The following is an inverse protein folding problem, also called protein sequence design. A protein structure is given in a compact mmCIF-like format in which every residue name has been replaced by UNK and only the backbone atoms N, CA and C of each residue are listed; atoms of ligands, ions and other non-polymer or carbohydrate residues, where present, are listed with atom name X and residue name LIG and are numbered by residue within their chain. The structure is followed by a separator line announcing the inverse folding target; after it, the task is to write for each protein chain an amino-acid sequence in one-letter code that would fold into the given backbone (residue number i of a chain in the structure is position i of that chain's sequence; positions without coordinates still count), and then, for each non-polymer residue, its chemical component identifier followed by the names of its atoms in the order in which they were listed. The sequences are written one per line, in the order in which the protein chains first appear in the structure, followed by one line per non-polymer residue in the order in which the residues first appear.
data_IF_993624150798
#
_entry.id   IF_993624150798
#
_cell.length_a   1.000
_cell.length_b   1.000
_cell.length_c   1.000
_cell.angle_alpha   90.00
_cell.angle_beta   90.00
_cell.angle_gamma   90.00
#
_symmetry.space_group_name_H-M   'P 1'
#
loop_
_entity.id
_entity.type
_entity.pdbx_description
1 polymer ?
#
# COMPACT_ATOMS: atom_id res chain seq x y z
N UNK A 1 -24.35 41.47 -0.48
CA UNK A 1 -24.03 39.95 -0.54
C UNK A 1 -23.06 39.86 1.05
N UNK A 2 -22.83 38.57 1.45
CA UNK A 2 -22.37 38.38 3.07
C UNK A 2 -21.63 37.53 2.38
N UNK A 3 -21.21 36.82 1.12
CA UNK A 3 -21.07 36.01 0.55
C UNK A 3 -19.02 36.46 0.96
N UNK A 4 -18.41 35.67 1.61
CA UNK A 4 -17.03 35.94 1.74
C UNK A 4 -16.05 35.76 0.41
N UNK A 5 -16.65 34.92 -0.59
CA UNK A 5 -16.28 34.99 -1.85
C UNK A 5 -16.00 35.85 -2.09
N UNK A 6 -17.40 36.25 -2.74
CA UNK A 6 -17.55 38.27 -3.27
C UNK A 6 -16.79 38.72 -2.83
N UNK A 7 -16.69 39.08 -1.36
CA UNK A 7 -16.13 40.04 -0.63
C UNK A 7 -14.57 39.71 -1.16
N UNK A 8 -14.06 38.74 -1.32
CA UNK A 8 -12.61 38.52 -1.40
C UNK A 8 -12.05 38.64 -2.80
N UNK A 9 -13.20 38.87 -4.04
CA UNK A 9 -12.89 39.12 -5.33
C UNK A 9 -13.11 40.29 -5.82
N UNK A 10 -14.60 41.18 -4.65
CA UNK A 10 -13.84 42.62 -4.97
C UNK A 10 -12.76 43.37 -4.68
N UNK A 11 -11.92 42.87 -3.54
CA UNK A 11 -11.24 43.33 -3.11
C UNK A 11 -9.51 43.41 -3.91
N UNK A 12 -10.10 42.08 -4.74
CA UNK A 12 -8.51 41.75 -5.97
C UNK A 12 -8.94 42.36 -6.93
N UNK A 13 -9.92 43.53 -6.90
CA UNK A 13 -10.67 43.71 -8.41
C UNK A 13 -11.25 42.82 -9.39
N UNK A 14 -11.71 41.91 -8.92
CA UNK A 14 -12.68 41.09 -9.82
C UNK A 14 -13.72 41.61 -10.25
N UNK A 15 -13.83 40.79 -11.59
CA UNK A 15 -15.70 41.23 -11.71
C UNK A 15 -16.75 40.29 -11.57
N UNK A 16 -17.88 40.05 -11.31
CA UNK A 16 -18.51 39.07 -11.82
C UNK A 16 -19.47 39.19 -13.02
N UNK A 17 -19.38 38.20 -13.32
CA UNK A 17 -20.23 37.71 -15.01
C UNK A 17 -21.12 36.87 -14.47
N UNK A 18 -22.12 37.05 -15.54
CA UNK A 18 -23.25 35.92 -15.25
C UNK A 18 -23.71 36.00 -16.47
N UNK A 19 -24.17 34.23 -16.80
CA UNK A 19 -25.34 34.45 -18.13
C UNK A 19 -26.57 33.51 -17.81
N UNK A 20 -27.76 33.92 -18.62
CA UNK A 20 -28.94 33.09 -18.18
C UNK A 20 -28.25 31.89 -19.29
N UNK A 21 -29.19 30.93 -18.96
CA UNK A 21 -29.57 29.28 -19.55
C UNK A 21 -31.17 29.20 -19.68
N UNK A 22 -31.61 29.29 -20.75
CA UNK A 22 -32.70 29.31 -21.11
C UNK A 22 -33.76 27.79 -20.48
N UNK A 23 -34.72 27.17 -20.06
CA UNK A 23 -34.71 26.27 -19.44
C UNK A 23 -33.88 25.39 -18.82
N UNK A 24 -32.50 25.81 -18.03
CA UNK A 24 -32.05 24.97 -17.81
C UNK A 24 -32.19 25.01 -15.96
N UNK A 25 -33.26 25.50 -15.16
CA UNK A 25 -33.82 24.93 -13.51
C UNK A 25 -34.07 24.00 -13.61
N UNK A 26 -33.07 23.59 -12.76
CA UNK A 26 -32.91 22.19 -12.11
C UNK A 26 -32.21 21.08 -12.35
N UNK A 27 -31.91 21.43 -13.81
CA UNK A 27 -30.70 20.68 -14.93
C UNK A 27 -29.29 20.75 -14.06
N UNK A 28 -29.04 22.19 -13.60
CA UNK A 28 -27.56 22.34 -13.35
C UNK A 28 -27.12 21.31 -11.98
N UNK A 29 -28.56 21.46 -11.49
CA UNK A 29 -28.41 20.99 -9.79
C UNK A 29 -28.90 19.16 -9.55
N UNK A 30 -29.19 18.78 -10.84
CA UNK A 30 -29.22 17.65 -11.58
C UNK A 30 -28.18 16.60 -11.24
N UNK A 31 -28.09 15.62 -10.31
CA UNK A 31 -26.66 14.32 -9.93
C UNK A 31 -26.56 13.92 -11.41
N UNK A 32 -25.62 13.54 -11.83
CA UNK A 32 -25.00 13.29 -12.98
C UNK A 32 -24.13 11.45 -12.67
N UNK A 33 -23.25 11.42 -11.21
CA UNK A 33 -22.76 10.79 -10.66
C UNK A 33 -23.04 11.21 -9.31
N UNK A 34 -22.58 9.64 -8.48
CA UNK A 34 -22.68 10.32 -6.77
C UNK A 34 -21.95 11.58 -6.65
N UNK A 35 -22.30 12.54 -6.24
CA UNK A 35 -22.05 13.47 -5.35
C UNK A 35 -21.81 14.50 -6.22
N UNK A 36 -21.54 14.25 -8.03
CA UNK A 36 -21.54 15.27 -9.30
C UNK A 36 -22.49 14.73 -9.91
N UNK A 37 -23.13 17.06 -9.83
CA UNK A 37 -23.71 17.45 -10.54
C UNK A 37 -23.90 18.03 -11.56
N UNK A 38 -24.23 18.15 -13.19
CA UNK A 38 -24.38 18.87 -14.07
C UNK A 38 -23.53 20.35 -13.57
N UNK A 39 -24.02 20.83 -13.36
CA UNK A 39 -23.25 22.28 -12.44
C UNK A 39 -21.37 21.99 -12.38
N UNK A 40 -21.41 20.63 -11.66
CA UNK A 40 -19.72 20.21 -11.25
C UNK A 40 -19.40 20.48 -12.79
N UNK A 41 -19.82 19.38 -14.24
CA UNK A 41 -19.24 19.16 -15.02
C UNK A 41 -19.23 20.74 -15.88
N UNK A 42 -19.85 21.48 -16.06
CA UNK A 42 -19.71 22.63 -16.17
C UNK A 42 -18.81 23.38 -15.36
N UNK A 43 -18.98 23.32 -14.29
CA UNK A 43 -17.41 24.31 -13.62
C UNK A 43 -15.89 23.55 -13.53
N UNK A 44 -15.85 21.85 -13.97
CA UNK A 44 -14.87 21.35 -14.50
C UNK A 44 -14.23 21.49 -16.25
N UNK A 45 -15.27 22.36 -16.76
CA UNK A 45 -15.25 22.50 -18.35
C UNK A 45 -13.97 24.35 -17.87
N UNK A 46 -14.73 24.74 -17.27
CA UNK A 46 -14.54 26.08 -16.81
C UNK A 46 -13.21 26.36 -16.36
N UNK A 47 -13.21 25.70 -15.66
CA UNK A 47 -11.55 25.78 -14.68
C UNK A 47 -10.82 25.26 -16.00
N UNK A 48 -10.81 24.09 -16.51
CA UNK A 48 -10.25 23.55 -17.60
C UNK A 48 -9.40 24.34 -18.75
N UNK A 49 -10.47 24.86 -19.44
CA UNK A 49 -10.58 26.01 -20.32
C UNK A 49 -10.02 27.20 -19.84
N UNK A 50 -10.96 27.93 -19.11
CA UNK A 50 -11.09 29.19 -18.85
C UNK A 50 -9.39 29.49 -17.13
N UNK A 51 -9.05 28.30 -16.68
CA UNK A 51 -8.05 28.46 -15.05
C UNK A 51 -9.03 29.40 -14.28
N UNK A 52 -10.43 29.85 -14.39
CA UNK A 52 -10.92 30.33 -13.42
C UNK A 52 -11.26 29.00 -11.70
N UNK A 53 -11.60 29.77 -10.93
CA UNK A 53 -11.76 29.08 -9.23
C UNK A 53 -13.00 28.37 -9.45
N UNK A 54 -14.26 28.33 -10.04
CA UNK A 54 -15.21 27.70 -10.20
C UNK A 54 -16.18 28.52 -10.81
N UNK A 55 -17.14 28.24 -10.94
CA UNK A 55 -18.85 28.66 -11.06
C UNK A 55 -19.52 28.73 -10.08
N UNK A 56 -20.44 29.29 -9.97
CA UNK A 56 -22.08 29.43 -9.19
C UNK A 56 -23.02 29.52 -10.13
N UNK A 57 -24.49 28.51 -9.45
CA UNK A 57 -25.32 28.36 -10.54
C UNK A 57 -26.39 28.49 -9.56
N UNK A 58 -28.02 28.87 -10.32
CA UNK A 58 -28.59 29.07 -9.38
C UNK A 58 -29.19 28.09 -8.81
N UNK A 59 -29.39 26.81 -9.86
CA UNK A 59 -30.07 25.36 -8.62
C UNK A 59 -28.86 25.55 -7.26
N UNK A 60 -28.11 25.95 -6.70
CA UNK A 60 -27.27 25.91 -5.84
C UNK A 60 -27.73 27.31 -4.90
N UNK A 61 -28.46 28.41 -5.53
CA UNK A 61 -29.03 29.37 -4.80
C UNK A 61 -29.90 29.35 -4.27
N UNK A 62 -30.97 30.10 -3.11
CA UNK A 62 -29.74 30.88 -2.34
C UNK A 62 -28.95 30.13 -1.58
N UNK A 63 -27.42 30.72 -1.17
CA UNK A 63 -26.18 30.05 -0.79
C UNK A 63 -25.23 30.68 -1.14
N UNK A 64 -23.98 30.03 -0.71
CA UNK A 64 -22.90 30.72 0.18
C UNK A 64 -22.67 32.49 0.14
N UNK A 65 -23.45 32.48 1.03
CA UNK A 65 -23.85 34.16 1.35
C UNK A 65 -24.50 34.99 0.46
N UNK A 66 -25.04 34.27 -0.40
CA UNK A 66 -25.59 35.04 -1.42
C UNK A 66 -27.11 34.91 -1.38
N UNK A 67 -27.99 35.58 -0.67
CA UNK A 67 -29.50 35.60 0.02
C UNK A 67 -30.50 35.74 -1.29
N UNK A 68 -32.19 35.37 -1.14
CA UNK A 68 -33.03 35.14 -1.99
C UNK A 68 -33.29 36.92 -2.68
N UNK A 69 -33.12 38.00 -2.26
CA UNK A 69 -32.99 39.13 -2.38
C UNK A 69 -32.46 39.13 -3.58
N UNK A 70 -30.45 39.13 -3.30
CA UNK A 70 -29.91 39.13 -4.42
C UNK A 70 -30.25 38.35 -5.65
N UNK A 71 -30.58 37.06 -5.48
CA UNK A 71 -30.76 35.68 -6.44
C UNK A 71 -31.91 36.66 -7.01
N UNK A 72 -33.00 37.25 -7.02
CA UNK A 72 -34.39 37.79 -7.72
C UNK A 72 -33.61 39.04 -8.36
N UNK A 73 -33.05 39.83 -8.06
CA UNK A 73 -31.94 40.97 -8.97
C UNK A 73 -31.36 40.31 -9.74
N UNK A 74 -30.78 39.46 -9.70
CA UNK A 74 -30.00 39.13 -10.49
C UNK A 74 -31.02 38.36 -11.80
N UNK A 75 -31.72 37.43 -11.34
CA UNK A 75 -32.91 37.19 -11.97
C UNK A 75 -33.46 38.21 -13.14
N UNK A 76 -33.66 39.09 -12.42
CA UNK A 76 -34.17 40.24 -13.22
C UNK A 76 -33.28 41.36 -13.79
N UNK A 77 -32.26 41.44 -13.33
CA UNK A 77 -31.16 41.76 -14.29
C UNK A 77 -30.78 41.38 -15.71
N UNK A 78 -30.65 39.88 -16.16
CA UNK A 78 -30.31 39.06 -16.42
C UNK A 78 -31.48 38.37 -17.43
N UNK A 79 -32.80 39.08 -16.93
CA UNK A 79 -34.33 38.66 -17.65
C UNK A 79 -34.53 37.52 -17.70
N UNK A 80 -34.20 36.61 -16.78
CA UNK A 80 -34.69 34.76 -16.42
C UNK A 80 -35.77 34.61 -16.14
N UNK A 81 -36.35 34.17 -16.89
CA UNK A 81 -37.97 33.79 -16.84
C UNK A 81 -37.62 32.39 -15.34
N UNK A 82 -38.66 32.09 -15.14
CA UNK A 82 -39.04 31.02 -13.97
C UNK A 82 -38.38 29.77 -14.08
N UNK A 83 -38.03 29.40 -15.45
CA UNK A 83 -38.07 28.08 -15.99
C UNK A 83 -36.97 28.15 -16.28
N UNK A 84 -35.89 29.29 -16.11
CA UNK A 84 -34.15 29.59 -16.63
C UNK A 84 -33.52 29.90 -15.59
N UNK A 85 -32.07 28.75 -15.85
CA UNK A 85 -31.32 28.79 -14.80
C UNK A 85 -30.04 30.01 -15.09
N UNK A 86 -29.67 30.34 -14.23
CA UNK A 86 -28.11 31.23 -14.29
C UNK A 86 -26.85 30.57 -14.03
N UNK A 87 -25.71 31.14 -14.49
CA UNK A 87 -24.51 31.04 -13.55
C UNK A 87 -23.59 32.13 -13.99
N UNK A 88 -23.09 32.22 -13.03
CA UNK A 88 -22.27 33.03 -12.21
C UNK A 88 -20.81 32.65 -12.35
N UNK A 89 -19.69 33.13 -13.04
CA UNK A 89 -18.09 33.46 -12.88
C UNK A 89 -17.73 34.74 -12.26
N UNK A 90 -16.97 34.55 -10.95
CA UNK A 90 -16.47 35.90 -10.57
C UNK A 90 -15.02 35.70 -10.25
N UNK A 91 -14.01 36.16 -11.29
CA UNK A 91 -12.71 35.58 -11.53
C UNK A 91 -12.22 37.30 -11.82
N UNK A 92 -11.07 37.42 -12.81
CA UNK A 92 -10.12 38.42 -13.73
C UNK A 92 -11.61 38.74 -14.75
N UNK A 93 -11.90 39.83 -15.20
CA UNK A 93 -12.94 39.72 -16.19
C UNK A 93 -12.74 39.33 -17.61
N UNK A 94 -11.28 38.59 -17.96
CA UNK A 94 -10.83 38.12 -19.30
C UNK A 94 -11.01 36.44 -19.26
N UNK A 95 -10.87 35.90 -17.68
CA UNK A 95 -11.02 34.91 -17.46
C UNK A 95 -12.53 34.47 -16.91
N UNK A 96 -13.62 35.14 -16.68
CA UNK A 96 -14.71 34.99 -16.42
C UNK A 96 -15.78 35.03 -17.71
N UNK A 97 -15.44 36.04 -18.68
CA UNK A 97 -15.24 36.08 -20.04
C UNK A 97 -15.12 34.90 -20.90
N UNK A 98 -14.36 34.21 -20.98
CA UNK A 98 -13.90 32.69 -21.53
C UNK A 98 -14.42 31.73 -20.45
N UNK A 99 -15.02 31.66 -19.29
CA UNK A 99 -15.59 30.91 -18.71
C UNK A 99 -17.20 30.63 -18.93
N UNK A 100 -17.61 31.25 -19.17
CA UNK A 100 -19.07 31.93 -19.31
C UNK A 100 -19.33 31.35 -20.86
N UNK A 101 -18.70 31.63 -21.58
CA UNK A 101 -18.28 31.39 -23.16
C UNK A 101 -18.41 29.83 -23.24
N UNK A 102 -17.67 29.13 -22.35
CA UNK A 102 -17.13 27.57 -22.09
C UNK A 102 -18.28 27.13 -21.93
N UNK A 103 -19.29 27.41 -20.78
CA UNK A 103 -20.52 27.37 -20.03
C UNK A 103 -21.11 27.12 -20.59
N UNK A 104 -21.54 28.53 -21.48
CA UNK A 104 -22.56 28.49 -22.47
C UNK A 104 -22.34 27.07 -23.67
N UNK A 105 -21.55 26.72 -24.18
CA UNK A 105 -21.30 25.83 -25.54
C UNK A 105 -21.43 24.74 -24.49
N UNK A 106 -20.83 24.37 -23.47
CA UNK A 106 -20.88 23.07 -22.75
C UNK A 106 -22.47 22.68 -22.13
N UNK A 107 -23.58 23.56 -21.76
CA UNK A 107 -25.27 24.06 -21.67
C UNK A 107 -25.31 23.58 -22.79
N UNK A 108 -25.28 24.12 -24.01
CA UNK A 108 -25.84 23.65 -25.52
C UNK A 108 -25.50 22.71 -25.97
N UNK A 109 -24.40 22.18 -25.58
CA UNK A 109 -24.08 20.55 -26.05
C UNK A 109 -24.69 19.67 -25.64
N UNK A 110 -25.27 19.71 -24.14
CA UNK A 110 -26.52 18.70 -23.28
C UNK A 110 -27.32 18.68 -24.01
N UNK A 111 -27.87 19.62 -25.03
CA UNK A 111 -29.21 19.74 -25.66
C UNK A 111 -29.33 18.64 -26.73
N UNK A 112 -27.25 18.35 -26.98
CA UNK A 112 -27.24 17.34 -28.10
C UNK A 112 -27.35 15.75 -27.67
N UNK A 113 -26.76 15.75 -26.49
CA UNK A 113 -25.82 14.40 -25.73
C UNK A 113 -24.53 14.73 -24.80
N UNK A 114 -24.42 13.50 -24.59
CA UNK A 114 -22.78 13.17 -23.96
C UNK A 114 -21.68 13.28 -25.05
N UNK A 115 -20.72 14.50 -24.65
CA UNK A 115 -19.91 14.67 -25.39
C UNK A 115 -18.36 13.97 -25.57
N UNK A 116 -17.95 13.52 -26.87
CA UNK A 116 -16.83 12.67 -26.83
C UNK A 116 -15.37 13.54 -25.90
N UNK A 117 -14.99 13.08 -25.31
CA UNK A 117 -14.01 13.90 -24.05
C UNK A 117 -12.91 12.93 -23.05
N UNK A 118 -11.69 13.47 -22.97
CA UNK A 118 -11.29 12.84 -22.37
C UNK A 118 -11.42 12.86 -20.65
N UNK A 119 -11.46 11.86 -19.52
CA UNK A 119 -11.92 12.44 -17.89
C UNK A 119 -10.99 12.02 -17.48
N UNK A 120 -10.21 12.37 -15.97
CA UNK A 120 -9.57 11.54 -15.42
C UNK A 120 -10.50 11.03 -13.92
N UNK A 121 -9.47 9.74 -13.50
CA UNK A 121 -10.72 9.03 -12.21
C UNK A 121 -10.15 9.80 -11.28
N UNK A 122 -11.40 9.78 -10.27
CA UNK A 122 -11.31 10.31 -8.84
C UNK A 122 -11.21 9.21 -7.97
N UNK A 123 -10.80 9.39 -7.20
CA UNK A 123 -10.67 8.15 -5.92
C UNK A 123 -12.00 7.76 -5.66
N UNK A 124 -13.10 8.31 -5.51
CA UNK A 124 -14.30 7.32 -4.98
C UNK A 124 -14.88 6.97 -6.32
N UNK A 125 -14.25 6.85 -7.89
CA UNK A 125 -15.30 6.00 -8.76
C UNK A 125 -15.59 6.64 -10.04
N UNK A 126 -15.66 8.01 -9.72
CA UNK A 126 -16.52 8.55 -10.32
C UNK A 126 -15.31 9.73 -11.10
N UNK A 127 -15.75 10.60 -12.10
CA UNK A 127 -14.49 10.77 -13.44
C UNK A 127 -14.87 12.65 -13.13
N UNK A 128 -13.63 13.11 -13.60
CA UNK A 128 -13.86 14.87 -14.10
C UNK A 128 -13.17 15.00 -15.33
N UNK A 129 -13.64 16.05 -15.92
CA UNK A 129 -13.17 16.36 -17.26
C UNK A 129 -11.78 17.04 -17.17
N UNK A 130 -11.67 16.25 -18.15
CA UNK A 130 -9.79 16.64 -18.21
C UNK A 130 -9.37 17.50 -19.75
N UNK A 131 -10.09 16.70 -20.95
CA UNK A 131 -9.83 17.90 -21.61
C UNK A 131 -10.69 17.01 -23.23
N UNK A 132 -10.79 17.62 -23.86
CA UNK A 132 -11.45 16.87 -25.13
C UNK A 132 -10.78 15.43 -25.62
N UNK A 133 -11.09 14.62 -26.12
CA UNK A 133 -11.08 13.78 -26.90
C UNK A 133 -10.10 13.99 -28.00
N UNK A 134 -8.46 13.72 -27.92
CA UNK A 134 -7.65 13.78 -29.27
C UNK A 134 -8.04 13.02 -30.41
N UNK A 135 -7.60 13.55 -31.14
CA UNK A 135 -7.95 13.43 -32.68
C UNK A 135 -7.22 11.96 -33.21
N UNK A 136 -8.06 11.76 -34.21
CA UNK A 136 -7.23 10.35 -34.43
C UNK A 136 -5.58 11.15 -35.02
N UNK A 137 -4.68 9.93 -34.72
CA UNK A 137 -3.21 10.11 -35.11
C UNK A 137 -2.98 9.69 -36.50
N UNK A 138 -2.37 10.14 -36.78
CA UNK A 138 -1.55 10.15 -38.38
C UNK A 138 -0.49 9.39 -38.31
N UNK A 139 -0.59 8.38 -38.70
CA UNK A 139 0.66 7.23 -38.90
C UNK A 139 0.70 7.29 -40.29
N UNK A 140 2.42 7.08 -40.46
CA UNK A 140 3.04 6.39 -41.27
C UNK A 140 4.58 5.83 -41.09
N UNK A 141 4.47 5.23 -42.01
CA UNK A 141 5.58 4.10 -41.76
C UNK A 141 7.30 5.05 -41.20
N UNK A 142 7.64 4.42 -40.42
CA UNK A 142 8.98 5.49 -40.03
C UNK A 142 10.26 4.24 -41.02
N UNK A 143 10.92 5.03 -41.73
CA UNK A 143 11.64 4.74 -42.60
C UNK A 143 13.01 4.52 -41.98
N UNK A 144 13.52 5.26 -41.12
CA UNK A 144 14.55 5.35 -40.15
C UNK A 144 15.25 4.07 -39.62
N UNK A 145 13.69 2.98 -39.57
CA UNK A 145 13.96 1.50 -38.61
C UNK A 145 13.76 0.51 -39.83
N UNK A 146 14.60 0.03 -40.89
CA UNK A 146 14.37 -1.21 -41.37
C UNK A 146 13.46 -1.92 -40.91
N UNK A 147 12.30 -2.72 -41.39
CA UNK A 147 11.29 -3.75 -41.30
C UNK A 147 12.51 -5.29 -40.44
N UNK A 148 11.82 -5.71 -38.99
CA UNK A 148 12.34 -6.62 -38.33
C UNK A 148 11.32 -7.62 -38.84
N UNK A 149 12.26 -8.63 -38.90
CA UNK A 149 11.23 -9.76 -39.45
C UNK A 149 11.15 -10.68 -38.04
N UNK A 150 9.59 -11.16 -37.46
CA UNK A 150 10.41 -11.91 -36.65
C UNK A 150 9.94 -13.79 -37.25
N UNK A 151 10.76 -14.00 -36.85
CA UNK A 151 11.13 -15.88 -37.61
C UNK A 151 10.30 -16.65 -36.68
N UNK A 152 10.18 -18.11 -36.81
CA UNK A 152 9.94 -18.99 -36.34
C UNK A 152 10.79 -19.42 -35.36
N UNK A 153 11.66 -19.09 -35.68
CA UNK A 153 13.06 -19.24 -35.03
C UNK A 153 13.23 -18.79 -33.55
N UNK A 154 13.21 -17.23 -34.03
CA UNK A 154 12.99 -16.64 -32.75
C UNK A 154 12.23 -16.18 -32.09
N UNK A 155 10.65 -17.03 -32.57
CA UNK A 155 9.82 -17.15 -31.21
C UNK A 155 10.04 -18.43 -30.61
N UNK A 156 10.54 -19.74 -30.84
CA UNK A 156 10.86 -20.99 -30.16
C UNK A 156 12.00 -20.10 -28.81
N UNK A 157 12.89 -19.07 -29.77
CA UNK A 157 13.76 -19.05 -28.41
C UNK A 157 13.20 -18.32 -27.74
N UNK A 158 12.32 -17.07 -27.77
CA UNK A 158 11.57 -16.63 -26.79
C UNK A 158 11.17 -16.98 -25.75
N UNK A 159 10.25 -18.21 -26.02
CA UNK A 159 9.09 -18.83 -25.32
C UNK A 159 10.12 -19.81 -24.23
N UNK A 160 11.58 -19.71 -25.27
CA UNK A 160 12.57 -21.04 -23.63
C UNK A 160 13.07 -20.10 -22.69
N UNK A 161 12.89 -18.72 -23.06
CA UNK A 161 13.37 -17.33 -22.04
C UNK A 161 12.46 -16.70 -21.59
N UNK A 162 10.84 -17.07 -21.69
CA UNK A 162 9.66 -17.01 -20.86
C UNK A 162 9.83 -16.86 -19.26
N UNK A 163 9.56 -16.30 -18.51
CA UNK A 163 9.67 -16.93 -17.08
C UNK A 163 8.13 -17.04 -16.86
N UNK A 164 7.91 -17.75 -15.83
CA UNK A 164 6.81 -18.20 -15.33
C UNK A 164 6.10 -16.91 -14.72
N UNK A 165 4.87 -17.45 -14.96
CA UNK A 165 3.18 -16.45 -14.28
C UNK A 165 3.83 -16.48 -12.66
N UNK A 166 3.25 -15.31 -12.09
CA UNK A 166 3.12 -15.69 -10.45
C UNK A 166 2.81 -16.79 -9.97
N UNK A 167 1.29 -17.45 -10.55
CA UNK A 167 0.95 -18.41 -10.09
C UNK A 167 1.51 -19.64 -10.31
N UNK A 168 2.15 -19.65 -11.42
CA UNK A 168 3.51 -20.61 -11.73
C UNK A 168 4.41 -20.88 -10.82
N UNK A 169 4.63 -19.81 -10.90
CA UNK A 169 6.16 -19.51 -9.62
C UNK A 169 5.73 -20.19 -7.87
N UNK A 170 4.38 -19.71 -7.64
CA UNK A 170 3.49 -20.17 -6.27
C UNK A 170 3.73 -21.32 -6.49
N UNK A 171 3.06 -21.80 -7.35
CA UNK A 171 2.82 -23.50 -7.98
C UNK A 171 4.46 -24.00 -7.17
N UNK A 172 5.04 -24.22 -7.79
CA UNK A 172 7.06 -23.93 -8.05
C UNK A 172 7.14 -24.28 -6.38
N UNK A 173 7.15 -23.33 -5.72
CA UNK A 173 7.53 -22.89 -4.45
C UNK A 173 6.93 -23.75 -3.66
N UNK A 174 5.72 -24.01 -3.51
CA UNK A 174 5.13 -24.76 -2.64
C UNK A 174 5.73 -26.38 -2.96
N UNK A 175 5.61 -26.45 -4.20
CA UNK A 175 5.61 -28.45 -4.52
C UNK A 175 7.68 -28.48 -4.65
N UNK A 176 8.06 -27.67 -4.29
CA UNK A 176 9.46 -27.62 -4.40
C UNK A 176 9.97 -27.40 -2.88
N UNK A 177 9.62 -26.34 -1.81
CA UNK A 177 10.02 -25.99 -0.80
C UNK A 177 8.86 -26.29 0.35
N UNK A 178 8.31 -26.75 -0.11
CA UNK A 178 6.81 -26.99 1.15
C UNK A 178 6.33 -25.92 1.67
N UNK A 179 6.25 -25.10 1.13
CA UNK A 179 5.91 -23.59 1.41
C UNK A 179 4.33 -23.78 1.64
N UNK A 180 3.79 -22.61 2.50
CA UNK A 180 2.48 -22.32 2.45
C UNK A 180 2.11 -21.05 1.34
N UNK A 181 1.05 -21.29 0.89
CA UNK A 181 0.52 -20.65 -0.14
C UNK A 181 0.83 -19.29 -0.01
N UNK A 182 0.39 -18.78 1.41
CA UNK A 182 0.83 -17.55 1.60
C UNK A 182 2.04 -17.06 1.83
N UNK A 183 3.44 -17.25 1.78
CA UNK A 183 5.10 -17.47 2.18
C UNK A 183 5.63 -17.36 0.60
N UNK A 184 4.66 -18.20 0.17
CA UNK A 184 5.09 -18.51 -1.79
C UNK A 184 4.67 -17.39 -2.43
N UNK A 185 3.07 -16.56 -2.25
CA UNK A 185 2.88 -15.82 -2.49
C UNK A 185 3.03 -14.00 -2.19
N UNK A 186 3.40 -14.35 -0.71
CA UNK A 186 4.38 -12.88 -1.01
C UNK A 186 5.79 -13.30 -0.93
N UNK A 187 6.83 -13.89 -1.08
CA UNK A 187 8.20 -14.43 -1.91
C UNK A 187 8.05 -13.70 -3.20
N UNK A 188 7.19 -14.51 -3.96
CA UNK A 188 6.64 -14.08 -4.78
C UNK A 188 6.78 -12.32 -5.96
N UNK A 189 5.98 -12.13 -4.65
CA UNK A 189 6.22 -10.24 -4.70
C UNK A 189 6.97 -9.70 -4.35
N UNK A 190 7.90 -10.39 -3.70
CA UNK A 190 9.09 -9.59 -2.80
C UNK A 190 10.53 -9.62 -4.01
N UNK A 191 11.42 -8.47 -3.67
CA UNK A 191 12.68 -8.51 -4.12
C UNK A 191 13.41 -9.58 -3.96
N UNK A 192 13.30 -10.28 -2.73
CA UNK A 192 14.04 -11.32 -2.34
C UNK A 192 14.18 -12.89 -2.85
N UNK A 193 13.30 -13.05 -3.78
CA UNK A 193 12.81 -14.59 -4.11
C UNK A 193 14.19 -14.73 -5.06
N UNK A 194 14.84 -13.90 -5.41
CA UNK A 194 16.31 -14.72 -6.40
C UNK A 194 17.13 -15.41 -5.02
N UNK A 195 17.17 -14.62 -4.00
CA UNK A 195 18.23 -14.47 -2.47
C UNK A 195 17.52 -15.82 -2.06
N UNK A 196 16.12 -16.55 -1.77
CA UNK A 196 15.38 -17.18 -1.46
C UNK A 196 15.99 -18.34 -1.91
N UNK A 197 15.53 -18.63 -2.77
CA UNK A 197 16.19 -19.92 -4.22
C UNK A 197 17.27 -20.35 -3.99
N UNK A 198 18.27 -19.33 -4.32
CA UNK A 198 19.86 -19.13 -4.02
C UNK A 198 20.75 -19.90 -2.15
N UNK A 199 19.50 -19.38 -1.36
CA UNK A 199 19.70 -19.67 0.44
C UNK A 199 18.93 -21.00 0.43
N UNK A 200 17.63 -21.46 0.25
CA UNK A 200 17.26 -22.39 0.31
C UNK A 200 17.49 -23.64 -0.74
N UNK A 201 18.07 -23.82 -1.40
CA UNK A 201 18.74 -24.74 -2.30
C UNK A 201 20.40 -24.92 -1.54
N UNK A 202 20.99 -23.97 -1.31
CA UNK A 202 22.27 -24.02 -0.31
C UNK A 202 22.63 -24.72 0.56
N UNK A 203 20.98 -24.44 1.59
CA UNK A 203 21.14 -24.88 2.77
C UNK A 203 20.03 -25.99 3.24
N UNK A 204 19.26 -26.39 2.02
CA UNK A 204 18.45 -27.27 1.41
C UNK A 204 18.18 -28.39 3.16
N UNK A 205 19.39 -29.01 3.44
CA UNK A 205 19.11 -29.87 4.44
C UNK A 205 19.52 -29.82 5.71
N UNK A 206 19.90 -28.46 5.94
CA UNK A 206 20.47 -27.96 7.59
C UNK A 206 19.22 -26.68 8.03
N UNK A 207 18.99 -25.78 7.08
CA UNK A 207 17.70 -24.84 7.14
C UNK A 207 16.79 -25.02 6.60
N UNK A 208 15.17 -25.18 7.07
CA UNK A 208 13.94 -25.29 6.73
C UNK A 208 13.59 -24.27 5.75
N UNK A 209 13.02 -24.47 4.59
CA UNK A 209 12.94 -23.18 3.64
C UNK A 209 11.66 -22.41 4.41
N UNK A 210 10.81 -22.64 5.10
CA UNK A 210 9.97 -21.90 5.28
C UNK A 210 10.51 -20.81 6.66
N UNK A 211 11.79 -21.02 7.10
CA UNK A 211 11.97 -20.27 8.21
C UNK A 211 13.02 -18.87 7.44
N UNK A 212 13.82 -19.42 5.65
CA UNK A 212 14.51 -18.57 4.82
C UNK A 212 13.23 -17.73 4.55
N UNK A 213 11.80 -18.22 3.98
CA UNK A 213 11.03 -17.31 3.70
C UNK A 213 10.40 -16.82 4.63
N UNK A 214 9.89 -17.10 5.43
CA UNK A 214 9.41 -16.20 6.66
C UNK A 214 10.49 -14.94 7.39
N UNK A 215 11.56 -15.12 7.51
CA UNK A 215 12.75 -13.99 7.66
C UNK A 215 12.78 -13.31 6.22
N UNK A 216 12.77 -13.54 5.47
CA UNK A 216 12.96 -12.57 3.95
C UNK A 216 11.54 -11.39 4.27
N UNK A 217 10.34 -12.20 4.24
CA UNK A 217 9.29 -11.66 3.79
C UNK A 217 8.37 -10.78 4.99
N UNK A 218 8.04 -12.11 6.20
CA UNK A 218 7.48 -11.80 7.63
C UNK A 218 8.31 -10.67 8.33
N UNK A 219 9.37 -11.29 8.69
CA UNK A 219 10.47 -10.90 9.73
C UNK A 219 10.74 -9.60 9.41
N UNK A 220 11.64 -9.33 8.37
CA UNK A 220 12.22 -8.39 7.85
C UNK A 220 10.95 -7.08 7.67
N UNK A 221 9.96 -7.36 7.37
CA UNK A 221 8.70 -6.36 7.13
C UNK A 221 8.36 -6.13 8.56
N UNK A 222 8.53 -6.80 9.71
CA UNK A 222 7.72 -6.47 11.28
C UNK A 222 9.13 -5.91 11.57
N UNK A 223 10.17 -6.08 11.41
CA UNK A 223 10.92 -5.28 11.84
C UNK A 223 10.93 -3.64 11.25
N UNK A 224 10.48 -3.81 10.19
CA UNK A 224 10.38 -2.17 9.15
C UNK A 224 9.19 -1.32 10.21
N UNK A 225 7.57 -2.30 10.19
CA UNK A 225 6.70 -1.61 11.36
C UNK A 225 7.15 -1.17 12.78
N UNK A 226 8.07 -1.62 12.67
CA UNK A 226 8.52 -1.08 14.31
C UNK A 226 9.44 -0.08 14.41
N UNK A 227 9.79 0.65 12.93
CA UNK A 227 10.63 1.47 12.82
C UNK A 227 12.34 1.04 12.36
N UNK A 228 12.30 -0.33 12.63
CA UNK A 228 13.96 -0.25 12.18
C UNK A 228 14.74 0.20 11.16
N UNK A 229 15.64 0.57 10.64
CA UNK A 229 15.95 1.12 8.88
C UNK A 229 16.43 -0.43 8.57
N UNK A 230 15.40 -1.53 7.87
CA UNK A 230 15.62 -2.81 7.70
C UNK A 230 16.64 -2.54 5.98
N UNK A 231 16.38 -1.45 4.97
CA UNK A 231 17.14 -1.16 4.03
C UNK A 231 18.86 -1.37 4.45
N UNK A 232 19.34 -1.14 5.58
CA UNK A 232 20.65 -1.71 5.55
C UNK A 232 21.13 -2.74 6.09
N UNK A 233 20.22 -3.97 5.58
CA UNK A 233 20.30 -5.53 5.95
C UNK A 233 20.52 -5.56 3.83
N UNK A 234 22.00 -6.47 3.83
CA UNK A 234 22.19 -6.30 2.53
C UNK A 234 21.95 -8.26 2.30
N UNK A 235 22.08 -8.45 1.37
CA UNK A 235 22.26 -9.97 0.92
C UNK A 235 23.61 -10.92 1.67
N UNK A 236 24.26 -9.86 1.73
CA UNK A 236 25.49 -10.75 2.65
C UNK A 236 25.07 -10.96 3.94
N UNK A 237 24.37 -9.99 4.84
CA UNK A 237 24.25 -10.26 6.31
C UNK A 237 23.08 -11.47 6.35
N UNK A 238 22.27 -11.48 5.27
CA UNK A 238 21.39 -12.32 5.31
C UNK A 238 22.16 -14.13 4.91
N UNK A 239 23.05 -13.94 3.99
CA UNK A 239 23.70 -15.27 3.74
C UNK A 239 24.32 -15.66 4.49
N UNK A 240 25.22 -14.83 5.99
CA UNK A 240 26.26 -15.08 6.96
C UNK A 240 25.44 -15.71 7.94
N UNK A 241 23.77 -14.92 8.14
CA UNK A 241 22.59 -15.35 9.15
C UNK A 241 22.50 -16.45 8.87
N UNK A 242 22.54 -17.15 7.75
CA UNK A 242 21.46 -18.17 7.57
C UNK A 242 22.85 -19.53 7.45
N UNK A 243 23.96 -19.46 6.68
CA UNK A 243 25.03 -19.47 6.97
C UNK A 243 25.37 -20.69 8.79
N UNK A 244 25.29 -18.98 9.32
CA UNK A 244 25.44 -19.21 11.08
C UNK A 244 24.00 -20.28 11.52
N UNK A 245 23.02 -20.13 11.33
CA UNK A 245 21.30 -21.11 11.36
C UNK A 245 22.13 -22.37 10.87
N UNK A 246 22.77 -23.00 9.98
CA UNK A 246 22.69 -24.43 9.45
C UNK A 246 23.96 -24.67 10.03
N UNK A 247 25.11 -24.06 10.47
CA UNK A 247 26.21 -24.67 11.67
C UNK A 247 25.34 -24.72 12.92
N UNK A 248 24.79 -24.50 13.11
CA UNK A 248 23.93 -24.13 14.75
C UNK A 248 25.00 -23.46 15.59
N UNK A 249 24.99 -22.56 15.31
CA UNK A 249 25.75 -21.32 16.15
C UNK A 249 25.11 -20.62 16.11
N UNK A 250 23.69 -20.38 15.60
CA UNK A 250 22.32 -20.02 16.20
C UNK A 250 21.50 -20.01 16.11
N UNK A 251 20.50 -19.82 16.53
CA UNK A 251 19.01 -20.15 16.97
C UNK A 251 18.09 -19.34 16.20
N UNK A 252 17.26 -20.12 15.52
CA UNK A 252 15.91 -19.09 14.97
C UNK A 252 15.62 -18.04 15.58
N UNK A 253 15.26 -18.00 16.80
CA UNK A 253 14.58 -17.04 17.91
C UNK A 253 15.83 -15.85 17.84
N UNK A 254 16.75 -16.32 17.45
CA UNK A 254 17.95 -14.62 17.77
C UNK A 254 17.77 -14.35 16.52
N UNK A 255 17.39 -14.60 15.33
CA UNK A 255 16.92 -13.87 13.82
C UNK A 255 16.47 -12.68 14.11
N UNK A 256 15.77 -11.64 15.06
CA UNK A 256 15.25 -10.64 14.57
C UNK A 256 15.94 -9.64 15.76
N UNK A 257 16.83 -10.34 16.05
CA UNK A 257 17.50 -9.57 17.46
C UNK A 257 18.92 -9.40 16.43
N UNK A 258 19.42 -10.44 16.39
CA UNK A 258 20.42 -9.84 14.88
C UNK A 258 20.57 -9.56 14.17
N UNK A 259 19.47 -9.20 13.56
CA UNK A 259 18.82 -8.30 12.36
C UNK A 259 18.89 -6.73 12.82
N UNK A 260 18.27 -6.84 14.03
CA UNK A 260 18.18 -4.94 14.74
C UNK A 260 19.60 -5.11 14.65
N UNK A 261 20.70 -5.82 15.45
CA UNK A 261 21.91 -5.45 15.75
C UNK A 261 22.44 -4.67 14.46
N UNK A 262 22.86 -5.37 13.57
CA UNK A 262 23.25 -5.11 12.35
C UNK A 262 22.61 -3.95 11.61
N UNK A 263 21.80 -3.81 11.74
CA UNK A 263 21.07 -2.41 11.38
C UNK A 263 21.79 -0.63 12.13
N UNK A 264 22.08 -1.46 12.88
CA UNK A 264 22.69 -0.12 14.24
C UNK A 264 24.21 -0.57 14.11
N UNK A 265 25.00 -1.88 13.50
CA UNK A 265 26.55 -1.81 13.50
C UNK A 265 26.74 -3.04 11.93
N UNK A 266 26.40 -1.93 10.81
CA UNK A 266 26.42 -3.01 9.62
C UNK A 266 28.13 -3.54 9.60
N UNK A 267 28.74 -3.09 9.63
CA UNK A 267 30.33 -3.63 9.67
C UNK A 267 30.77 -4.38 10.26
N UNK A 268 29.90 -5.14 11.62
CA UNK A 268 29.99 -5.31 12.71
C UNK A 268 29.73 -6.93 12.38
N UNK A 269 31.17 -7.86 12.14
CA UNK A 269 31.03 -9.45 11.93
C UNK A 269 29.96 -10.36 12.77
N UNK A 270 29.30 -11.05 12.62
CA UNK A 270 28.04 -11.73 13.23
C UNK A 270 28.64 -12.49 14.78
N UNK A 271 29.49 -13.03 14.46
CA UNK A 271 30.27 -13.27 16.07
C UNK A 271 30.29 -12.40 17.14
N UNK A 272 30.84 -11.41 17.12
CA UNK A 272 30.72 -9.84 17.54
C UNK A 272 29.10 -9.68 17.82
N UNK A 273 28.02 -9.62 17.07
CA UNK A 273 26.56 -9.40 17.41
C UNK A 273 26.20 -10.35 18.24
N UNK A 274 26.34 -11.74 17.98
CA UNK A 274 26.42 -13.09 19.21
C UNK A 274 26.70 -12.74 20.41
N UNK A 275 27.90 -12.19 20.56
CA UNK A 275 28.50 -12.12 21.66
C UNK A 275 28.18 -10.74 22.55
N UNK A 276 28.04 -9.88 21.82
CA UNK A 276 27.56 -8.90 22.99
C UNK A 276 26.11 -8.93 22.80
N UNK A 277 25.73 -9.59 22.26
CA UNK A 277 24.02 -9.87 22.59
C UNK A 277 23.40 -11.20 23.49
N UNK A 278 24.95 -11.91 23.99
CA UNK A 278 24.61 -12.84 24.89
C UNK A 278 23.74 -14.01 23.86
N UNK A 279 23.40 -14.17 22.78
CA UNK A 279 22.96 -15.02 21.95
C UNK A 279 23.85 -16.51 21.27
N UNK A 280 24.72 -16.80 21.95
CA UNK A 280 25.05 -18.11 21.69
C UNK A 280 24.70 -19.32 21.99
N UNK A 281 24.43 -20.39 21.17
CA UNK A 281 23.75 -21.74 20.99
C UNK A 281 23.93 -21.90 22.91
N UNK A 282 22.90 -22.59 23.37
CA UNK A 282 23.35 -23.28 24.93
C UNK A 282 23.27 -24.93 24.39
N UNK A 283 24.10 -25.09 25.11
CA UNK A 283 24.45 -26.68 25.00
C UNK A 283 23.24 -27.52 25.59
N UNK A 284 22.68 -28.94 25.41
CA UNK A 284 21.95 -29.52 25.69
C UNK A 284 22.10 -29.51 27.67
N UNK A 285 23.36 -29.97 27.72
CA UNK A 285 23.85 -30.08 29.15
C UNK A 285 23.35 -28.42 29.93
N UNK A 286 23.70 -27.56 29.40
CA UNK A 286 23.16 -26.65 30.11
C UNK A 286 21.80 -26.15 29.58
N UNK A 287 21.30 -26.10 28.95
CA UNK A 287 19.46 -26.45 28.84
C UNK A 287 19.09 -27.21 29.87
N UNK A 288 19.17 -28.52 29.93
CA UNK A 288 18.89 -29.48 31.03
C UNK A 288 19.20 -28.76 32.87
N UNK A 289 20.48 -27.86 33.09
CA UNK A 289 20.47 -27.62 34.26
C UNK A 289 19.64 -26.16 34.64
N UNK A 290 19.50 -25.11 32.94
CA UNK A 290 18.44 -24.71 33.58
C UNK A 290 17.05 -24.88 33.76
N UNK A 291 16.32 -25.89 32.83
CA UNK A 291 15.11 -26.39 33.38
C UNK A 291 15.13 -27.04 34.48
N UNK A 292 15.90 -27.76 34.79
CA UNK A 292 15.93 -28.63 36.20
C UNK A 292 16.13 -27.43 37.77
N UNK A 293 16.98 -26.59 37.31
CA UNK A 293 17.19 -25.00 38.55
C UNK A 293 15.35 -24.77 38.80
N UNK A 294 14.68 -24.64 37.33
CA UNK A 294 13.50 -23.91 37.34
C UNK A 294 12.22 -24.53 37.71
N UNK A 295 12.06 -26.07 37.65
CA UNK A 295 11.49 -26.92 38.31
C UNK A 295 11.43 -27.08 39.59
N UNK A 296 13.08 -27.33 40.37
CA UNK A 296 13.55 -26.62 41.53
C UNK A 296 12.99 -25.60 42.27
N UNK A 297 12.60 -24.44 41.31
CA UNK A 297 12.31 -23.36 42.03
C UNK A 297 10.62 -23.24 41.72
N UNK A 298 10.00 -24.01 41.07
CA UNK A 298 8.74 -24.16 41.22
C UNK A 298 8.36 -24.96 41.53
N UNK A 299 8.51 -26.19 42.43
CA UNK A 299 8.29 -27.17 42.13
C UNK A 299 6.72 -27.55 43.31
N UNK A 300 6.80 -26.48 44.34
CA UNK A 300 4.98 -26.63 44.83
C UNK A 300 4.03 -25.83 43.62
N UNK A 301 4.06 -25.57 42.67
CA UNK A 301 3.46 -24.64 41.49
C UNK A 301 3.09 -25.78 40.97
N UNK A 302 3.96 -26.57 40.32
CA UNK A 302 4.12 -27.75 39.43
C UNK A 302 3.13 -28.89 40.34
N UNK A 303 3.95 -29.28 41.51
CA UNK A 303 2.98 -30.58 41.96
C UNK A 303 1.27 -30.31 41.84
N UNK A 304 1.12 -28.88 42.36
CA UNK A 304 -0.60 -28.55 42.41
C UNK A 304 -1.03 -28.69 40.85
N UNK A 305 -0.54 -28.21 39.80
CA UNK A 305 -0.81 -28.27 38.31
C UNK A 305 -0.86 -29.21 37.52
N UNK A 306 0.33 -30.14 37.98
CA UNK A 306 0.44 -31.57 37.45
C UNK A 306 1.01 -31.25 36.48
N UNK A 307 0.26 -31.89 34.90
CA UNK A 307 0.62 -31.46 33.45
C UNK A 307 0.61 -30.56 33.03
N UNK A 308 -0.58 -29.92 33.32
CA UNK A 308 -0.82 -28.16 32.96
C UNK A 308 0.13 -27.43 34.15
N UNK A 309 1.14 -27.63 34.39
CA UNK A 309 2.77 -26.95 34.87
C UNK A 309 3.47 -26.89 33.21
N UNK A 310 2.59 -27.48 32.34
CA UNK A 310 3.95 -27.18 30.95
C UNK A 310 3.96 -25.67 30.44
N UNK A 311 3.06 -25.34 30.10
CA UNK A 311 2.67 -23.65 30.03
C UNK A 311 3.66 -22.57 30.79
N UNK A 312 3.37 -22.81 32.57
CA UNK A 312 4.51 -22.13 33.30
C UNK A 312 5.77 -22.31 33.30
N UNK A 313 6.31 -23.67 33.17
CA UNK A 313 7.58 -23.50 33.12
C UNK A 313 8.45 -23.14 31.58
N UNK A 314 7.68 -23.60 30.50
CA UNK A 314 7.86 -23.16 29.47
C UNK A 314 8.25 -21.80 29.05
N UNK A 315 7.29 -21.27 29.80
CA UNK A 315 7.04 -19.84 29.60
C UNK A 315 8.81 -19.00 30.66
N UNK A 316 9.03 -19.27 31.56
CA UNK A 316 9.78 -19.44 32.84
C UNK A 316 11.55 -19.81 32.15
N UNK A 317 11.32 -20.96 31.14
CA UNK A 317 12.99 -21.41 30.70
C UNK A 317 12.92 -20.35 29.45
N UNK A 318 11.77 -20.11 28.50
CA UNK A 318 12.32 -19.17 27.38
C UNK A 318 12.75 -17.81 28.01
N UNK A 319 12.06 -17.38 28.95
CA UNK A 319 12.40 -16.04 29.48
C UNK A 319 13.85 -16.05 30.00
N UNK A 320 14.77 -17.24 30.67
CA UNK A 320 15.82 -17.45 31.33
C UNK A 320 17.08 -18.27 29.93
N UNK A 321 16.63 -18.22 28.73
CA UNK A 321 17.26 -18.71 27.71
C UNK A 321 17.22 -17.65 26.79
N UNK A 322 16.52 -16.46 26.41
CA UNK A 322 16.50 -15.47 25.88
C UNK A 322 16.68 -15.82 24.29
N UNK A 323 16.32 -16.78 23.61
CA UNK A 323 16.66 -16.88 22.46
C UNK A 323 17.19 -17.79 21.99
N UNK A 324 18.34 -17.98 23.27
CA UNK A 324 19.35 -19.04 22.90
C UNK A 324 19.19 -20.49 22.61
N UNK A 325 17.98 -20.88 22.86
CA UNK A 325 17.94 -22.89 22.29
C UNK A 325 16.60 -22.12 21.26
N UNK A 326 16.49 -23.27 20.40
CA UNK A 326 15.34 -23.53 19.71
C UNK A 326 13.99 -23.82 20.54
N UNK A 327 12.48 -23.38 20.15
CA UNK A 327 11.65 -23.61 21.25
C UNK A 327 11.04 -25.27 21.32
N UNK A 328 11.32 -25.79 19.91
CA UNK A 328 11.04 -27.26 20.02
C UNK A 328 12.10 -27.91 20.97
N UNK A 329 13.44 -28.00 20.84
CA UNK A 329 14.60 -28.59 21.84
C UNK A 329 13.98 -27.81 23.14
N UNK A 330 13.47 -26.94 23.56
CA UNK A 330 13.25 -26.18 24.99
C UNK A 330 12.47 -27.62 25.26
N UNK A 331 10.92 -26.96 24.26
CA UNK A 331 9.81 -27.50 24.48
C UNK A 331 10.15 -29.26 24.91
N UNK A 332 10.81 -30.14 24.54
CA UNK A 332 11.15 -31.62 24.32
C UNK A 332 11.63 -31.66 25.99
N UNK A 333 12.82 -31.08 25.92
CA UNK A 333 13.81 -31.14 27.71
C UNK A 333 12.71 -30.94 28.61
N UNK A 334 11.77 -29.90 28.64
CA UNK A 334 10.80 -29.32 29.26
C UNK A 334 9.71 -30.63 29.76
N UNK A 335 9.30 -30.97 28.29
CA UNK A 335 8.48 -32.31 28.67
C UNK A 335 9.13 -33.59 29.14
N UNK A 336 10.30 -34.02 28.68
CA UNK A 336 10.74 -34.90 29.61
C UNK A 336 11.29 -34.69 31.02
N UNK A 337 11.91 -33.64 31.58
CA UNK A 337 12.19 -33.67 32.70
C UNK A 337 11.06 -33.43 33.42
N UNK A 338 9.75 -32.83 33.31
CA UNK A 338 8.39 -32.67 33.96
C UNK A 338 7.91 -33.80 34.39
N UNK A 339 7.67 -35.04 33.31
CA UNK A 339 7.51 -36.20 33.36
C UNK A 339 8.32 -36.97 34.70
N UNK A 340 9.42 -37.00 34.47
CA UNK A 340 10.52 -37.54 35.67
C UNK A 340 10.07 -36.95 37.16
N UNK A 341 9.64 -35.87 37.40
CA UNK A 341 9.43 -35.20 38.81
C UNK A 341 8.31 -35.68 39.12
N UNK A 342 7.07 -35.83 38.11
CA UNK A 342 5.73 -36.12 38.31
C UNK A 342 5.59 -37.46 38.52
N UNK A 343 6.38 -38.57 38.09
CA UNK A 343 6.10 -39.75 38.21
C UNK A 343 7.36 -40.16 38.95
N UNK A 344 8.03 -39.44 39.63
CA UNK A 344 8.61 -39.47 40.85
C UNK A 344 8.06 -38.72 42.25
N UNK A 345 7.05 -37.89 41.94
CA UNK A 345 6.27 -37.82 43.50
C UNK A 345 4.78 -38.43 43.47
#
# INVERSE_FOLDING_TARGET
SKSKLVHRAIKRGSKALAVCLPRFKGILGAELQPKRRFGTELADYARQWSGVGGIVHSDELPGYGIDATIVKELQDALRCSENDAFVIVIDESSKALDAINVVKKRAAYALIGVPKETRAANPDGTTRYMRPQPGAARMYPETDIPPITVTEELLKEAERYRPPTPDEKVRQLIKHYELSRELAWQLTHSEYLSLFERIAEKYRDSVAPTIIASTLVSTLKSLASEGVPVENITDEHLEELFKALARGALSKEAIPEVLKAWVHEPGAPLNKILDKLALRPLTRDELERIVDSIISKYREQIARRGERAFGLVMGRVMDRVRGRADGRVVAEVVRAKLREVLKGS
#
